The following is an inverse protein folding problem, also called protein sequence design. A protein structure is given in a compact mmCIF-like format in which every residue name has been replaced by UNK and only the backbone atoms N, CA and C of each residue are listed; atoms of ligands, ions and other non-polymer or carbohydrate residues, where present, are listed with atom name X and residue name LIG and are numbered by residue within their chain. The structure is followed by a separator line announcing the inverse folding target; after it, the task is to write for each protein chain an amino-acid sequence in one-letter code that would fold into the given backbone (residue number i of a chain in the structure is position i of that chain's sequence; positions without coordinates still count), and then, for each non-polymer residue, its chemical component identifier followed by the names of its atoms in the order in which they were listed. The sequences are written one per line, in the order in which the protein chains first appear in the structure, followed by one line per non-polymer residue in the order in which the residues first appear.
data_IF_763242105885
#
_entry.id   IF_763242105885
#
_cell.length_a   1.000
_cell.length_b   1.000
_cell.length_c   1.000
_cell.angle_alpha   90.00
_cell.angle_beta   90.00
_cell.angle_gamma   90.00
#
_symmetry.space_group_name_H-M   'P 1'
#
loop_
_entity.id
_entity.type
_entity.pdbx_description
1 polymer ?
#
# COMPACT_ATOMS: atom_id res chain seq x y z
N UNK A 1 24.93 10.65 5.70
CA UNK A 1 23.79 10.93 4.57
C UNK A 1 22.77 10.74 4.86
N UNK A 2 22.55 11.96 4.32
CA UNK A 2 20.69 11.70 4.62
C UNK A 2 20.56 11.23 3.15
N UNK A 3 19.16 10.02 2.99
CA UNK A 3 18.94 9.84 1.68
C UNK A 3 17.58 9.90 1.55
N UNK A 4 17.41 10.31 0.08
CA UNK A 4 16.21 11.68 -0.42
C UNK A 4 15.21 10.46 -1.20
N UNK A 5 13.99 9.90 -0.65
CA UNK A 5 13.01 9.37 -1.43
C UNK A 5 12.06 10.04 -2.18
N UNK A 6 11.17 9.77 -2.98
CA UNK A 6 10.33 10.60 -3.68
C UNK A 6 8.87 10.26 -2.68
N UNK A 7 7.84 11.05 -2.56
CA UNK A 7 6.59 10.66 -1.78
C UNK A 7 5.97 9.79 -2.66
N UNK A 8 5.04 9.08 -2.05
CA UNK A 8 4.10 7.91 -3.19
C UNK A 8 2.88 8.27 -4.15
N UNK A 9 2.89 9.56 -2.84
CA UNK A 9 1.43 10.15 -3.89
C UNK A 9 1.56 10.99 -4.56
N UNK A 10 2.62 12.21 -4.52
CA UNK A 10 2.66 13.76 -5.43
C UNK A 10 3.90 13.49 -6.28
N UNK A 11 5.07 12.80 -5.78
CA UNK A 11 6.24 12.88 -6.38
C UNK A 11 7.70 13.80 -5.68
N UNK A 12 7.22 14.40 -4.92
CA UNK A 12 7.71 15.55 -4.06
C UNK A 12 8.81 14.39 -3.55
N UNK A 13 10.45 15.34 -3.56
CA UNK A 13 11.75 14.92 -2.93
C UNK A 13 11.78 14.98 -0.95
N UNK A 14 11.56 14.02 -0.38
CA UNK A 14 11.61 13.55 1.37
C UNK A 14 12.69 13.44 1.45
N UNK A 15 13.46 14.34 2.72
CA UNK A 15 14.55 14.03 3.07
C UNK A 15 14.59 12.40 4.20
N UNK A 16 15.02 11.96 4.15
CA UNK A 16 14.78 10.44 4.98
C UNK A 16 15.59 11.14 6.61
N UNK A 17 14.84 11.63 7.32
CA UNK A 17 15.19 12.06 8.61
C UNK A 17 14.13 12.40 9.55
N UNK A 18 14.20 12.29 11.34
CA UNK A 18 13.52 13.18 12.15
C UNK A 18 12.50 14.66 11.72
N UNK A 19 12.91 15.48 10.70
CA UNK A 19 12.59 16.45 10.23
C UNK A 19 11.62 16.41 9.08
N UNK A 20 11.48 14.99 8.54
CA UNK A 20 10.31 14.33 7.99
C UNK A 20 9.16 13.93 8.73
N UNK A 21 8.13 13.91 9.54
CA UNK A 21 7.82 13.15 10.48
C UNK A 21 6.71 12.07 10.03
N UNK A 22 5.99 12.33 8.81
CA UNK A 22 5.25 11.49 7.76
C UNK A 22 6.24 10.83 6.59
N UNK A 23 7.35 10.58 6.83
CA UNK A 23 8.09 9.99 5.31
C UNK A 23 7.42 8.53 5.41
N UNK A 24 7.26 8.07 4.74
CA UNK A 24 8.08 8.28 3.06
C UNK A 24 7.10 10.05 2.75
N UNK A 25 5.92 10.07 3.14
CA UNK A 25 4.86 11.23 2.33
C UNK A 25 5.60 12.53 2.73
N UNK A 26 5.41 13.64 1.69
CA UNK A 26 6.17 15.29 2.14
C UNK A 26 4.87 15.74 3.28
N UNK A 27 3.78 15.16 3.64
CA UNK A 27 2.70 15.65 4.36
C UNK A 27 1.96 14.46 4.83
N UNK A 28 1.60 15.04 5.98
CA UNK A 28 0.45 13.99 6.31
C UNK A 28 -1.11 13.76 5.38
N UNK A 29 -1.22 15.13 4.74
CA UNK A 29 -1.85 15.28 3.59
C UNK A 29 -1.90 13.96 2.64
N UNK A 30 -0.36 13.67 2.37
CA UNK A 30 -0.30 12.37 1.35
C UNK A 30 -0.28 11.00 1.41
N UNK A 31 -0.08 11.03 3.32
CA UNK A 31 -0.66 10.10 3.73
C UNK A 31 -1.71 9.56 4.18
N UNK A 32 -2.66 10.72 4.25
CA UNK A 32 -4.38 10.29 4.52
C UNK A 32 -4.71 9.96 2.99
N UNK A 33 -4.30 10.38 1.73
CA UNK A 33 -4.31 10.22 0.87
C UNK A 33 -4.54 8.75 -0.09
N UNK A 34 -3.03 8.50 0.77
CA UNK A 34 -2.24 6.82 0.24
C UNK A 34 -3.24 5.89 0.97
N UNK A 35 -4.00 6.26 1.99
CA UNK A 35 -4.53 5.50 3.11
C UNK A 35 -6.00 5.43 2.55
N UNK A 36 -6.47 7.03 1.82
CA UNK A 36 -8.24 6.52 0.96
C UNK A 36 -8.37 5.59 -0.23
N UNK A 37 -6.87 5.65 -0.91
CA UNK A 37 -6.72 4.99 -1.76
C UNK A 37 -7.14 3.71 -1.97
N UNK A 38 -6.07 3.23 -0.80
CA UNK A 38 -5.90 1.40 -0.30
C UNK A 38 -7.55 1.04 0.07
N UNK A 39 -7.96 2.10 0.83
CA UNK A 39 -9.42 1.90 1.49
C UNK A 39 -10.27 1.89 0.14
N UNK A 40 -10.48 2.45 -0.87
CA UNK A 40 -11.31 2.83 -1.97
C UNK A 40 -10.76 1.53 -3.04
N UNK A 41 -10.18 0.86 -2.99
CA UNK A 41 -9.26 -0.52 -3.62
C UNK A 41 -9.30 0.29 -5.02
N UNK A 42 -8.41 1.63 -5.20
CA UNK A 42 -8.02 1.73 -5.99
C UNK A 42 -6.39 2.03 -6.44
N UNK A 43 -5.98 1.10 -5.19
CA UNK A 43 -4.83 0.22 -4.82
C UNK A 43 -4.88 -1.14 -4.67
N UNK A 44 -4.26 -2.06 -5.99
CA UNK A 44 -4.82 -3.61 -5.70
C UNK A 44 -3.41 -4.01 -6.21
N UNK A 45 -3.07 -5.22 -5.47
CA UNK A 45 -1.85 -6.08 -5.88
C UNK A 45 -3.00 -7.62 -6.56
N UNK A 46 -2.10 -8.10 -7.71
CA UNK A 46 -2.92 -8.60 -8.23
C UNK A 46 -2.32 -10.18 -7.68
N UNK A 47 -3.71 -10.79 -7.01
CA UNK A 47 -3.28 -12.07 -6.65
C UNK A 47 -2.88 -13.32 -7.63
N UNK A 48 -2.85 -14.90 -7.61
CA UNK A 48 -3.09 -15.61 -8.76
C UNK A 48 -4.16 -16.41 -7.88
N UNK A 49 -4.45 -16.49 -9.04
CA UNK A 49 -6.71 -16.48 -9.26
C UNK A 49 -6.46 -17.93 -8.82
N UNK A 50 -5.50 -19.08 -9.03
CA UNK A 50 -5.28 -20.21 -8.06
C UNK A 50 -5.35 -20.56 -6.69
N UNK A 51 -4.54 -19.02 -5.90
CA UNK A 51 -4.58 -19.19 -4.58
C UNK A 51 -5.89 -18.50 -4.11
N UNK A 52 -6.21 -17.30 -4.69
CA UNK A 52 -7.50 -16.90 -4.26
C UNK A 52 -8.72 -17.84 -3.83
N UNK A 53 -9.08 -18.88 -5.11
CA UNK A 53 -10.06 -19.85 -4.89
C UNK A 53 -9.56 -20.54 -3.69
N UNK A 54 -8.57 -20.99 -3.61
CA UNK A 54 -7.93 -22.18 -2.08
C UNK A 54 -8.36 -21.30 -0.50
N UNK A 55 -7.74 -20.05 -0.85
CA UNK A 55 -8.32 -19.29 0.35
C UNK A 55 -9.61 -18.43 0.39
N UNK A 56 -10.29 -18.46 -0.40
CA UNK A 56 -11.18 -17.67 -0.58
C UNK A 56 -12.38 -18.45 0.44
N UNK A 57 -12.41 -19.72 0.64
CA UNK A 57 -13.00 -20.83 1.57
C UNK A 57 -14.27 -21.43 0.41
N UNK A 58 -14.60 -21.07 -0.55
CA UNK A 58 -15.90 -21.50 -1.52
C UNK A 58 -15.35 -23.32 -2.24
N UNK A 59 -14.27 -23.82 -1.69
CA UNK A 59 -14.07 -24.92 -1.93
C UNK A 59 -15.42 -26.22 -1.26
N UNK A 60 -15.96 -27.05 -2.47
CA UNK A 60 -16.67 -27.75 -1.67
C UNK A 60 -16.09 -28.62 -1.01
N UNK A 61 -16.87 -29.18 -0.05
CA UNK A 61 -16.54 -30.17 1.55
C UNK A 61 -15.24 -31.16 0.30
N UNK A 62 -14.68 -31.92 0.81
CA UNK A 62 -13.77 -33.25 0.48
C UNK A 62 -14.54 -34.27 0.66
N UNK A 63 -15.40 -35.17 -0.15
CA UNK A 63 -15.97 -35.77 0.09
C UNK A 63 -15.20 -37.05 0.32
N UNK A 64 -15.12 -37.29 1.41
CA UNK A 64 -14.34 -39.05 1.80
C UNK A 64 -15.17 -39.96 1.70
#
# INVERSE_FOLDING_TARGET
MSSTVECPTCGAPVEWGPQSPSRPFCSERCKLIDLGAWASEAHVIAGDPLEDELFSGELPPREH
#
